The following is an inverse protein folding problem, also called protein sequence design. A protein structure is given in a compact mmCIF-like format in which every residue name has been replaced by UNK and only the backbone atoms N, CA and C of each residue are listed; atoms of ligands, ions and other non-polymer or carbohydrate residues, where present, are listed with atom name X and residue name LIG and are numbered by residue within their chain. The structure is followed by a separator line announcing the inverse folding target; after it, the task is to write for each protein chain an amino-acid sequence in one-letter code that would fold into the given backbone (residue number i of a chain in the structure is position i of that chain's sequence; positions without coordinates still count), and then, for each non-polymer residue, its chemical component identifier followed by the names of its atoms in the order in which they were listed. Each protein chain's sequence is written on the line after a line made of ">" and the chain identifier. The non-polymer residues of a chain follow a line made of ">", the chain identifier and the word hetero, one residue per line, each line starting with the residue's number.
data_IF_188866669271
#
_entry.id   IF_188866669271
#
_cell.length_a   1.000
_cell.length_b   1.000
_cell.length_c   1.000
_cell.angle_alpha   90.00
_cell.angle_beta   90.00
_cell.angle_gamma   90.00
#
_symmetry.space_group_name_H-M   'P 1'
#
loop_
_entity.id
_entity.type
_entity.pdbx_description
1 polymer ?
#
# COMPACT_ATOMS: atom_id res chain seq x y z
N UNK A 1 10.18 4.15 11.66
CA UNK A 1 9.93 4.31 10.04
C UNK A 1 10.84 2.94 9.36
N UNK A 2 11.81 3.16 8.92
CA UNK A 2 12.81 2.48 8.00
C UNK A 2 12.31 0.53 8.61
N UNK A 3 12.96 0.41 9.40
CA UNK A 3 12.28 -1.30 9.85
C UNK A 3 10.59 -1.69 9.54
N UNK A 4 9.82 -0.63 10.15
CA UNK A 4 8.17 -1.36 8.99
C UNK A 4 8.25 -1.12 7.95
N UNK A 5 8.69 -0.20 7.01
CA UNK A 5 8.71 0.23 5.63
C UNK A 5 9.49 -0.95 4.77
N UNK A 6 10.52 -1.76 5.64
CA UNK A 6 11.11 -2.82 5.18
C UNK A 6 10.19 -3.82 4.93
N UNK A 7 10.05 -4.25 6.33
CA UNK A 7 8.99 -5.35 6.71
C UNK A 7 7.42 -5.54 5.43
N UNK A 8 7.39 -4.32 5.51
CA UNK A 8 5.75 -4.35 4.65
C UNK A 8 6.36 -4.47 3.24
N UNK A 9 7.75 -3.72 2.76
CA UNK A 9 7.71 -3.86 1.73
C UNK A 9 8.49 -5.61 1.17
N UNK A 10 9.03 -5.91 2.18
CA UNK A 10 9.64 -7.34 1.78
C UNK A 10 8.32 -8.23 2.14
N UNK A 11 7.24 -8.33 2.47
CA UNK A 11 5.65 -8.88 2.36
C UNK A 11 5.19 -8.58 0.72
N UNK A 12 5.29 -7.52 0.16
CA UNK A 12 4.79 -6.88 -0.86
C UNK A 12 5.55 -7.47 -1.95
N UNK A 13 7.03 -7.95 -1.84
CA UNK A 13 7.60 -7.98 -2.76
C UNK A 13 8.08 -9.20 -2.27
N UNK A 14 7.34 -10.72 -1.88
CA UNK A 14 7.77 -11.68 -1.48
C UNK A 14 9.79 -11.92 -0.95
N UNK A 15 10.03 -10.94 0.01
CA UNK A 15 11.16 -10.69 0.49
C UNK A 15 12.24 -10.68 -0.77
N UNK A 16 11.44 -10.22 -1.74
CA UNK A 16 13.45 -9.52 -2.66
C UNK A 16 13.91 -8.03 -2.17
N UNK A 17 12.58 -7.18 -1.72
CA UNK A 17 13.57 -6.32 -1.20
C UNK A 17 12.94 -6.37 0.68
N UNK A 18 13.68 -6.47 1.14
CA UNK A 18 13.55 -6.47 2.94
C UNK A 18 14.15 -5.45 3.91
N UNK A 19 15.38 -4.29 3.45
CA UNK A 19 15.77 -3.41 4.14
C UNK A 19 15.51 -1.99 3.45
N UNK A 20 15.08 -1.03 3.84
CA UNK A 20 14.97 0.31 3.50
C UNK A 20 15.81 1.13 4.36
N UNK A 21 16.89 1.96 3.64
CA UNK A 21 17.87 2.30 4.20
C UNK A 21 17.64 4.01 3.55
N UNK A 22 17.89 4.99 4.40
CA UNK A 22 17.67 6.34 3.97
C UNK A 22 19.37 7.44 4.52
N UNK A 23 19.80 7.77 3.10
CA UNK A 23 21.07 8.18 3.55
C UNK A 23 20.36 10.01 3.71
N UNK A 24 21.55 10.63 4.48
CA UNK A 24 21.92 11.65 5.13
C UNK A 24 20.94 13.11 4.17
N UNK A 25 20.97 12.42 3.27
CA UNK A 25 19.76 13.54 2.49
C UNK A 25 18.65 13.39 1.96
N UNK A 26 18.38 12.36 2.71
CA UNK A 26 16.97 11.45 2.59
C UNK A 26 16.69 10.66 0.98
N UNK A 27 17.90 10.43 0.48
CA UNK A 27 17.40 9.17 -0.73
C UNK A 27 17.12 8.23 -0.24
N UNK A 28 16.05 7.56 -0.86
CA UNK A 28 16.17 5.92 -0.31
C UNK A 28 16.65 5.00 -1.09
N UNK A 29 17.31 4.05 -0.32
CA UNK A 29 18.11 2.78 -1.29
C UNK A 29 16.90 1.68 -0.46
N UNK A 30 16.70 0.80 -1.12
CA UNK A 30 16.61 -1.16 -0.90
C UNK A 30 17.39 -2.17 -1.03
N UNK A 31 17.60 -2.93 -0.03
CA UNK A 31 18.22 -3.74 -0.36
C UNK A 31 17.63 -5.24 -0.56
N UNK A 32 18.29 -5.17 -1.54
CA UNK A 32 17.98 -7.01 -2.41
C UNK A 32 18.75 -7.65 -1.43
N UNK A 33 17.96 -9.15 -1.55
CA UNK A 33 18.30 -10.19 -0.80
C UNK A 33 20.07 -10.62 -1.47
N UNK A 34 20.72 -10.91 -0.96
CA UNK A 34 22.10 -10.93 -0.76
C UNK A 34 23.02 -9.89 -0.98
N UNK A 35 22.81 -8.70 -0.79
CA UNK A 35 23.96 -7.72 -0.38
C UNK A 35 23.86 -6.02 -1.43
N UNK A 36 23.00 -6.27 -2.59
CA UNK A 36 23.28 -4.58 -2.83
C UNK A 36 21.92 -3.76 -2.63
N UNK A 37 22.48 -2.47 -1.93
CA UNK A 37 21.49 -1.88 -2.46
C UNK A 37 21.29 -1.10 -3.77
N UNK A 38 20.08 -0.83 -3.75
CA UNK A 38 19.41 -0.45 -4.93
C UNK A 38 18.63 1.02 -4.86
N UNK A 39 19.17 2.38 -5.38
CA UNK A 39 18.38 3.43 -5.77
C UNK A 39 16.97 2.87 -5.82
N UNK A 40 16.16 3.91 -5.08
CA UNK A 40 14.89 3.38 -5.08
C UNK A 40 14.21 3.92 -6.80
N UNK A 41 14.74 4.59 -7.44
CA UNK A 41 14.79 5.33 -8.92
C UNK A 41 15.03 3.84 -9.84
N UNK A 42 15.64 2.87 -9.48
CA UNK A 42 16.64 2.26 -10.74
C UNK A 42 15.29 0.97 -10.25
N UNK A 43 14.43 0.69 -8.93
CA UNK A 43 12.91 0.18 -9.28
C UNK A 43 12.18 0.28 -10.50
N UNK A 44 11.87 -1.08 -10.76
CA UNK A 44 10.45 -1.15 -11.64
C UNK A 44 9.79 -0.26 -10.74
N UNK A 45 8.50 -0.19 -11.87
CA UNK A 45 7.46 0.76 -11.49
C UNK A 45 6.77 0.21 -10.13
N UNK A 46 6.14 -0.93 -10.35
CA UNK A 46 5.75 -1.72 -9.70
C UNK A 46 6.14 -2.26 -8.31
N UNK A 47 7.58 -2.05 -8.60
CA UNK A 47 8.79 -2.32 -7.03
C UNK A 47 8.86 -0.98 -5.77
N UNK A 48 8.89 -0.34 -7.07
CA UNK A 48 8.41 1.35 -6.60
C UNK A 48 7.20 1.98 -6.27
N UNK A 49 6.63 1.72 -6.93
CA UNK A 49 4.57 1.83 -5.89
C UNK A 49 4.56 0.97 -4.74
N UNK A 50 5.51 -0.11 -4.51
CA UNK A 50 5.26 -1.25 -3.52
C UNK A 50 6.08 -0.47 -2.36
N UNK A 51 7.45 -0.01 -2.79
CA UNK A 51 7.96 1.09 -1.67
C UNK A 51 7.42 2.33 -1.31
N UNK A 52 7.11 2.95 -2.01
CA UNK A 52 6.14 3.97 -1.72
C UNK A 52 5.11 4.24 -0.70
N UNK A 53 4.34 2.40 -0.88
CA UNK A 53 3.09 2.21 -0.26
C UNK A 53 3.78 1.70 0.73
N UNK A 54 4.37 0.74 0.85
CA UNK A 54 5.19 0.46 2.41
C UNK A 54 5.63 1.86 3.10
N UNK A 55 6.29 2.61 2.81
CA UNK A 55 6.75 4.25 3.46
C UNK A 55 5.58 4.93 4.14
N UNK A 56 4.56 4.89 3.47
CA UNK A 56 3.02 5.89 3.37
C UNK A 56 2.41 4.66 4.74
N UNK A 57 2.52 3.36 4.69
CA UNK A 57 1.71 2.81 5.90
C UNK A 57 2.70 2.49 7.15
N UNK A 58 4.08 2.29 7.21
CA UNK A 58 5.04 2.29 8.53
C UNK A 58 4.40 3.74 8.84
N UNK A 59 4.77 5.14 8.03
CA UNK A 59 4.60 6.42 8.73
C UNK A 59 3.40 6.83 9.16
N UNK A 60 1.65 6.29 8.92
CA UNK A 60 0.56 5.82 9.44
C UNK A 60 1.04 5.31 10.77
N UNK A 61 1.41 4.46 10.56
CA UNK A 61 1.57 3.63 12.12
C UNK A 61 2.36 4.43 12.44
N UNK A 62 3.05 4.98 12.77
CA UNK A 62 3.55 5.14 13.51
C UNK A 62 3.05 7.14 13.70
N UNK A 63 2.65 7.54 13.38
CA UNK A 63 1.42 8.39 13.53
C UNK A 63 0.21 8.00 14.63
N UNK A 64 -0.31 6.92 14.11
CA UNK A 64 -1.54 6.78 14.93
C UNK A 64 -0.77 6.44 15.93
N UNK A 65 -0.12 6.17 16.61
CA UNK A 65 0.51 6.09 18.02
C UNK A 65 -0.22 7.24 18.83
N UNK A 66 0.11 8.19 18.11
CA UNK A 66 -0.24 9.90 18.75
C UNK A 66 -1.13 10.11 18.80
N UNK A 67 -1.71 10.39 17.38
CA UNK A 67 -3.29 10.82 16.61
C UNK A 67 -3.57 10.29 15.96
N UNK A 68 -4.48 9.45 15.55
CA UNK A 68 -5.69 8.32 14.54
C UNK A 68 -5.74 9.09 13.75
N UNK A 69 -4.79 9.32 12.63
CA UNK A 69 -5.24 9.74 11.39
C UNK A 69 -5.55 8.57 10.46
N UNK A 70 -6.69 8.83 9.28
CA UNK A 70 -6.49 7.86 8.31
C UNK A 70 -5.69 7.54 7.29
N UNK A 71 -5.44 7.08 7.04
CA UNK A 71 -4.91 6.56 5.85
C UNK A 71 -5.48 6.16 4.56
N UNK A 72 -5.45 7.38 3.55
CA UNK A 72 -6.37 7.26 2.63
C UNK A 72 -5.19 7.30 1.36
N UNK A 73 -5.87 6.54 0.13
CA UNK A 73 -4.78 5.43 -1.03
C UNK A 73 -5.83 5.86 -1.89
N UNK A 74 -4.96 6.19 -3.12
CA UNK A 74 -5.78 6.40 -4.64
C UNK A 74 -5.08 5.44 -5.63
N UNK A 75 -5.89 4.38 -6.04
CA UNK A 75 -5.54 3.39 -6.55
C UNK A 75 -4.01 3.02 -6.70
N UNK A 76 -3.46 2.60 -5.47
CA UNK A 76 -2.37 1.89 -5.16
C UNK A 76 -2.17 1.01 -5.26
N UNK A 77 -3.02 0.01 -6.63
CA UNK A 77 -2.93 -1.07 -6.94
C UNK A 77 -2.45 -1.07 -8.67
N UNK A 78 -2.40 0.05 -9.36
CA UNK A 78 -2.65 0.14 -10.64
C UNK A 78 -1.47 -0.56 -11.32
N UNK A 79 -0.40 -0.75 -10.69
CA UNK A 79 0.95 -1.60 -11.58
C UNK A 79 1.33 -2.65 -10.51
N UNK A 80 0.40 -3.25 -9.97
CA UNK A 80 0.25 -4.28 -9.46
C UNK A 80 -0.17 -5.84 -10.01
N UNK A 81 0.63 -6.94 -9.97
CA UNK A 81 0.10 -8.43 -10.41
C UNK A 81 -0.83 -8.49 -9.63
N UNK A 82 -1.72 -9.94 -9.60
CA UNK A 82 -2.75 -10.21 -8.70
C UNK A 82 -2.30 -10.53 -7.39
N UNK A 83 -1.54 -11.69 -7.82
CA UNK A 83 -0.82 -11.81 -6.00
C UNK A 83 -0.18 -10.80 -4.85
N UNK A 84 0.08 -10.22 -5.67
CA UNK A 84 0.76 -8.50 -5.27
C UNK A 84 -0.82 -7.42 -4.48
N UNK A 85 -1.05 -7.52 -5.20
CA UNK A 85 -2.86 -6.73 -4.62
C UNK A 85 -2.98 -7.82 -3.75
N UNK A 86 -3.44 -9.10 -4.10
CA UNK A 86 -3.45 -9.79 -2.72
C UNK A 86 -2.54 -9.69 -1.28
N UNK A 87 -1.59 -9.46 -1.32
CA UNK A 87 -0.36 -8.83 -0.15
C UNK A 87 -0.97 -7.94 0.17
N UNK A 88 -1.37 -6.43 -0.86
CA UNK A 88 -1.48 -5.53 -0.39
C UNK A 88 -2.69 -5.57 0.52
N UNK A 89 -3.93 -5.82 -0.18
CA UNK A 89 -5.22 -6.33 0.95
C UNK A 89 -5.48 -6.30 1.80
N UNK A 90 -4.79 -8.34 2.27
CA UNK A 90 -4.62 -7.99 3.60
C UNK A 90 -3.39 -7.47 4.28
N UNK A 91 -2.42 -6.85 3.73
CA UNK A 91 -1.51 -5.62 4.42
C UNK A 91 -2.78 -4.57 5.17
N UNK A 92 -3.53 -4.15 4.05
CA UNK A 92 -4.37 -3.20 4.15
C UNK A 92 -5.98 -3.66 5.59
N UNK A 93 -5.95 -4.87 5.53
CA UNK A 93 -6.91 -5.11 6.40
C UNK A 93 -6.36 -5.67 7.97
N UNK A 94 -4.86 -5.66 7.91
CA UNK A 94 -4.27 -5.41 9.17
C UNK A 94 -4.06 -4.28 9.56
N UNK A 95 -3.57 -3.03 9.05
CA UNK A 95 -3.43 -1.88 9.13
C UNK A 95 -4.42 -1.09 9.60
N UNK A 96 -5.90 -1.41 9.40
CA UNK A 96 -7.56 -1.52 9.90
C UNK A 96 -7.91 -1.86 11.10
N UNK A 97 -6.74 -2.45 11.97
CA UNK A 97 -7.00 -3.13 13.20
C UNK A 97 -6.79 -1.95 13.80
N UNK A 98 -5.92 -0.94 13.58
CA UNK A 98 -5.13 -0.10 14.74
C UNK A 98 -5.38 1.10 13.88
N UNK A 99 -5.74 1.47 12.17
CA UNK A 99 -6.59 3.37 11.75
C UNK A 99 -7.40 2.91 10.87
N UNK A 100 -7.92 4.19 10.59
CA UNK A 100 -8.83 4.06 9.43
C UNK A 100 -7.94 4.12 7.83
N UNK A 101 -8.39 2.99 7.01
CA UNK A 101 -8.13 2.95 5.89
C UNK A 101 -9.46 3.50 5.13
N UNK A 102 -9.18 4.30 3.86
CA UNK A 102 -9.52 4.79 3.00
C UNK A 102 -9.10 4.15 1.64
N UNK A 103 -9.74 3.68 0.90
CA UNK A 103 -9.26 3.18 -0.49
C UNK A 103 -10.19 3.71 -1.59
N UNK A 104 -9.68 4.24 -2.40
CA UNK A 104 -10.38 4.49 -3.83
C UNK A 104 -9.74 3.76 -4.63
N UNK A 105 -10.74 3.25 -5.80
CA UNK A 105 -10.23 2.46 -6.40
C UNK A 105 -11.29 2.48 -7.55
N UNK A 106 -11.04 1.70 -8.50
CA UNK A 106 -11.80 1.37 -9.86
C UNK A 106 -11.35 -0.28 -9.97
N UNK A 107 -10.96 -0.43 -9.37
CA UNK A 107 -10.36 -1.82 -9.94
C UNK A 107 -11.26 -2.50 -8.71
N UNK A 108 -12.47 -3.73 -9.68
CA UNK A 108 -13.25 -4.51 -9.18
C UNK A 108 -12.74 -5.97 -8.23
N UNK A 109 -11.49 -5.91 -8.78
CA UNK A 109 -10.53 -7.25 -8.29
C UNK A 109 -10.35 -7.05 -6.91
N UNK A 110 -9.78 -6.06 -6.33
CA UNK A 110 -9.67 -5.57 -5.21
C UNK A 110 -11.29 -5.86 -4.11
N UNK A 111 -12.44 -5.69 -4.76
CA UNK A 111 -13.59 -6.15 -4.16
C UNK A 111 -13.98 -7.48 -3.79
N UNK A 112 -13.38 -8.37 -4.67
CA UNK A 112 -13.59 -9.87 -4.07
C UNK A 112 -11.93 -10.33 -3.05
N UNK A 113 -10.93 -9.85 -3.10
CA UNK A 113 -10.10 -9.98 -1.82
C UNK A 113 -10.43 -9.56 -0.59
N UNK A 114 -10.93 -8.22 -0.77
CA UNK A 114 -11.44 -7.65 0.85
C UNK A 114 -12.30 -8.56 1.18
N UNK A 115 -11.93 -8.84 2.69
CA UNK A 115 -13.09 -9.62 3.36
C UNK A 115 -13.78 -8.93 4.41
N UNK A 116 -13.84 -7.95 5.05
CA UNK A 116 -14.75 -6.87 5.74
C UNK A 116 -14.41 -5.27 4.95
N UNK A 117 -15.41 -4.70 4.66
CA UNK A 117 -15.04 -3.56 4.11
C UNK A 117 -16.28 -2.91 3.99
N UNK A 118 -16.78 -1.62 4.46
CA UNK A 118 -18.00 -1.02 3.77
C UNK A 118 -17.49 -0.57 2.53
N UNK A 119 -18.34 -0.84 1.75
CA UNK A 119 -18.06 -0.40 0.22
C UNK A 119 -18.92 0.58 -0.46
N UNK A 120 -18.73 2.17 -0.71
CA UNK A 120 -19.60 2.92 -1.26
C UNK A 120 -19.58 3.22 -2.81
N UNK A 121 -19.92 3.31 -3.51
CA UNK A 121 -20.24 3.57 -4.84
C UNK A 121 -20.99 5.25 -5.09
N UNK A 122 -19.61 5.60 -5.99
CA UNK A 122 -19.80 7.35 -6.43
C UNK A 122 -19.52 7.13 -7.20
N UNK A 123 -20.66 7.97 -8.65
CA UNK A 123 -21.18 8.43 -9.86
C UNK A 123 -22.47 8.68 -9.71
N UNK A 124 -22.83 9.22 -10.83
CA UNK A 124 -24.76 9.05 -11.51
C UNK A 124 -24.78 7.83 -12.09
N UNK A 125 -26.26 7.38 -11.87
CA UNK A 125 -26.74 6.25 -12.47
C UNK A 125 -26.35 6.30 -13.77
N UNK A 126 -25.69 7.53 -14.96
CA UNK A 126 -26.15 7.80 -16.20
C UNK A 126 -25.03 7.36 -17.33
N UNK A 127 -24.32 6.20 -17.00
CA UNK A 127 -23.53 5.65 -17.37
C UNK A 127 -22.56 4.33 -17.06
N UNK A 128 -23.00 3.12 -17.66
CA UNK A 128 -22.55 2.05 -17.20
C UNK A 128 -21.22 1.81 -17.76
N UNK A 129 -20.52 2.45 -17.59
CA UNK A 129 -18.84 2.45 -17.75
C UNK A 129 -17.77 2.68 -16.86
N UNK A 130 -18.14 3.90 -16.57
CA UNK A 130 -16.90 4.57 -15.39
C UNK A 130 -17.71 4.82 -13.85
N UNK A 131 -17.51 3.94 -12.99
CA UNK A 131 -18.21 4.11 -11.76
C UNK A 131 -16.71 3.98 -10.77
N UNK A 132 -15.97 4.67 -10.28
CA UNK A 132 -15.44 5.18 -8.93
C UNK A 132 -16.10 4.79 -8.01
N UNK A 133 -15.33 3.47 -7.00
CA UNK A 133 -15.95 2.72 -6.17
C UNK A 133 -14.80 3.35 -4.97
N UNK A 134 -15.51 3.68 -3.69
CA UNK A 134 -15.33 3.90 -2.25
C UNK A 134 -14.90 2.70 -1.89
N UNK A 135 -13.85 2.32 -1.00
CA UNK A 135 -13.96 1.02 -0.59
C UNK A 135 -13.41 1.64 0.91
N UNK A 136 -14.20 2.07 2.13
CA UNK A 136 -13.64 1.73 3.08
C UNK A 136 -13.47 0.76 4.04
N UNK A 137 -12.43 0.27 4.47
CA UNK A 137 -11.86 -0.45 5.26
C UNK A 137 -12.13 0.11 6.94
N UNK A 138 -13.30 -0.53 7.28
CA UNK A 138 -13.64 -0.07 8.95
C UNK A 138 -13.07 -1.01 10.28
N UNK A 139 -12.66 -0.32 11.32
CA UNK A 139 -12.73 -0.92 12.53
C UNK A 139 -14.26 -1.67 13.00
#
# INVERSE_FOLDING_TARGET
>A
LAQLSGRTLGHLTRGRYTQVTLDTELNPTVRQDGAREIPVEALSHGARDAFYFALRAALAQELAAREPLPLLLDDPTAHFDEERRGSLVGHLEDLAKDLQVILLTHDRRILNQVREAHVLKIGTESSASDSTRKIQIRR
#
